data_IF_642332716055
#
_entry.id   IF_642332716055
#
_cell.length_a   1.000
_cell.length_b   1.000
_cell.length_c   1.000
_cell.angle_alpha   90.00
_cell.angle_beta   90.00
_cell.angle_gamma   90.00
#
_symmetry.space_group_name_H-M   'P 1'
#
loop_
_entity.id
_entity.type
_entity.pdbx_description
1 polymer ?
#
# COMPACT_ATOMS: atom_id res chain seq x y z
N UNK A 1 13.27 9.47 10.52
CA UNK A 1 12.57 8.91 12.04
C UNK A 1 12.77 9.94 13.47
N UNK A 2 12.55 10.85 13.76
CA UNK A 2 12.68 11.86 14.75
C UNK A 2 12.21 10.73 16.24
N UNK A 3 12.99 10.92 17.26
CA UNK A 3 12.99 10.48 18.59
C UNK A 3 12.08 11.13 19.33
N UNK A 4 10.82 10.74 20.11
CA UNK A 4 10.32 11.51 21.03
C UNK A 4 9.49 10.73 22.00
N UNK A 5 10.30 11.59 23.07
CA UNK A 5 9.33 10.79 24.47
C UNK A 5 8.12 11.34 25.06
N UNK A 6 6.81 10.24 25.42
CA UNK A 6 5.47 10.09 25.21
C UNK A 6 5.38 9.54 26.65
N UNK A 7 4.33 9.94 27.60
CA UNK A 7 3.81 9.35 28.64
C UNK A 7 2.25 8.52 28.33
N UNK A 8 2.45 7.26 28.77
CA UNK A 8 2.08 6.39 28.65
C UNK A 8 1.34 5.61 29.57
N UNK A 9 -0.38 5.72 29.77
CA UNK A 9 -0.91 4.97 31.10
C UNK A 9 -0.57 3.50 30.96
N UNK A 10 -0.51 2.96 32.55
CA UNK A 10 -0.47 1.36 32.32
C UNK A 10 -1.22 0.53 31.67
N UNK A 11 -2.88 0.99 31.75
CA UNK A 11 -3.49 0.43 30.56
C UNK A 11 -2.83 0.59 29.33
N UNK A 12 -2.31 1.31 28.69
CA UNK A 12 -2.24 1.77 27.08
C UNK A 12 -0.78 0.89 26.68
N UNK A 13 0.03 1.21 27.94
CA UNK A 13 1.74 0.18 27.63
C UNK A 13 1.17 -1.49 28.34
N UNK A 14 0.27 -1.87 28.96
CA UNK A 14 -0.16 -3.76 28.87
C UNK A 14 -0.64 -3.92 27.62
N UNK A 15 -1.79 -2.94 26.89
CA UNK A 15 -2.22 -3.24 25.50
C UNK A 15 -1.00 -3.15 24.33
N UNK A 16 -0.50 -2.30 24.51
CA UNK A 16 0.54 -2.16 23.53
C UNK A 16 1.76 -3.99 23.35
N UNK A 17 1.69 -3.71 25.08
CA UNK A 17 2.86 -5.61 24.94
C UNK A 17 2.21 -6.53 24.73
N UNK A 18 0.86 -6.32 24.97
CA UNK A 18 0.09 -7.75 24.49
C UNK A 18 0.14 -7.88 23.07
N UNK A 19 -0.35 -6.41 22.10
CA UNK A 19 -0.22 -6.57 20.67
C UNK A 19 1.03 -6.80 20.19
N UNK A 20 2.48 -6.42 20.74
CA UNK A 20 3.93 -6.94 20.47
C UNK A 20 3.93 -7.91 20.42
N UNK A 21 3.31 -9.12 21.38
CA UNK A 21 3.46 -10.32 21.12
C UNK A 21 2.96 -11.24 20.18
N UNK A 22 1.84 -10.54 20.19
CA UNK A 22 0.80 -11.16 19.23
C UNK A 22 0.86 -10.80 17.72
N UNK A 23 1.82 -10.00 17.80
CA UNK A 23 1.69 -9.46 15.89
C UNK A 23 3.23 -9.57 15.87
N UNK A 24 4.40 -9.63 16.66
CA UNK A 24 5.71 -10.05 16.17
C UNK A 24 6.46 -8.30 15.94
N UNK A 25 5.55 -7.46 16.51
CA UNK A 25 5.76 -6.35 16.09
C UNK A 25 6.06 -5.27 17.62
N UNK A 26 7.06 -4.24 17.24
CA UNK A 26 8.02 -3.26 18.47
C UNK A 26 6.75 -2.48 18.64
N UNK A 27 6.61 -2.41 20.05
CA UNK A 27 5.57 -0.85 20.58
C UNK A 27 5.46 0.27 19.25
N UNK A 28 6.67 0.62 19.46
CA UNK A 28 7.36 1.58 18.48
C UNK A 28 6.47 1.84 17.03
N UNK A 29 6.58 0.35 16.50
CA UNK A 29 5.91 0.24 15.35
C UNK A 29 4.49 0.36 15.32
N UNK A 30 3.83 0.13 16.40
CA UNK A 30 2.10 -0.05 16.77
C UNK A 30 2.05 1.44 16.98
N UNK A 31 2.72 1.93 17.68
CA UNK A 31 2.05 3.30 18.17
C UNK A 31 2.49 4.30 17.10
N UNK A 32 3.32 3.84 15.75
CA UNK A 32 3.25 4.82 14.62
C UNK A 32 2.53 4.87 13.88
N UNK A 33 1.97 3.19 13.64
CA UNK A 33 1.01 3.19 12.93
C UNK A 33 -0.58 3.58 12.99
N UNK A 34 -0.79 3.49 14.44
CA UNK A 34 -2.00 3.89 14.90
C UNK A 34 -1.69 5.23 14.85
N UNK A 35 -1.31 6.27 14.96
CA UNK A 35 -0.82 7.76 14.56
C UNK A 35 -1.14 7.78 13.28
N UNK A 36 -0.70 7.05 12.31
CA UNK A 36 -1.10 7.24 10.83
C UNK A 36 -2.61 7.03 10.34
N UNK A 37 -3.24 6.25 10.91
CA UNK A 37 -3.88 5.56 10.89
C UNK A 37 -5.37 6.42 11.46
N UNK A 38 -5.48 7.27 12.63
CA UNK A 38 -5.83 8.28 13.18
C UNK A 38 -5.84 9.59 12.70
N UNK A 39 -4.71 10.22 11.95
CA UNK A 39 -3.92 11.31 12.24
C UNK A 39 -3.74 11.54 10.49
N UNK A 40 -3.35 10.59 9.80
CA UNK A 40 -2.29 10.53 8.50
C UNK A 40 -3.89 9.87 7.49
N UNK A 41 -5.06 9.03 7.91
CA UNK A 41 -5.43 8.15 7.23
C UNK A 41 -4.66 7.26 6.86
N UNK A 42 -4.92 5.86 6.70
CA UNK A 42 -4.72 4.87 6.07
C UNK A 42 -5.36 5.19 4.36
N UNK A 43 -4.95 5.79 3.74
CA UNK A 43 -5.00 6.49 2.30
C UNK A 43 -6.83 6.43 2.30
N UNK A 44 -6.86 7.86 3.05
CA UNK A 44 -8.35 8.34 2.73
C UNK A 44 -9.11 7.75 1.62
N UNK A 45 -10.55 7.16 1.95
CA UNK A 45 -11.34 6.55 0.42
C UNK A 45 -11.05 7.63 -0.35
N UNK A 46 -11.44 9.05 -0.01
CA UNK A 46 -11.16 10.30 -0.89
C UNK A 46 -10.12 10.75 -1.97
N UNK A 47 -8.57 9.73 -1.33
CA UNK A 47 -7.30 10.08 -2.28
C UNK A 47 -7.23 8.71 -2.47
N UNK A 48 -8.03 7.75 -2.70
CA UNK A 48 -8.14 6.97 -3.35
C UNK A 48 -9.34 6.88 -4.88
N UNK A 49 -10.60 7.59 -4.34
CA UNK A 49 -11.21 7.97 -5.12
C UNK A 49 -10.64 9.40 -6.24
N UNK A 50 -9.63 10.16 -5.37
CA UNK A 50 -9.00 11.09 -6.16
C UNK A 50 -8.37 10.72 -7.48
N UNK A 51 -7.41 9.66 -6.52
CA UNK A 51 -6.54 8.95 -7.83
C UNK A 51 -7.07 8.30 -9.10
N UNK A 52 -8.19 7.91 -8.95
CA UNK A 52 -8.89 7.02 -9.36
C UNK A 52 -9.85 7.93 -10.70
N UNK A 53 -10.71 8.84 -10.03
CA UNK A 53 -10.73 10.35 -10.53
C UNK A 53 -9.77 11.61 -11.67
N UNK A 54 -8.32 11.57 -10.74
CA UNK A 54 -7.42 11.83 -11.51
C UNK A 54 -6.74 11.10 -12.88
N UNK A 55 -7.05 10.01 -12.73
CA UNK A 55 -6.62 9.16 -13.58
C UNK A 55 -7.08 8.44 -15.16
N UNK A 56 -8.88 8.50 -14.21
CA UNK A 56 -9.82 8.71 -15.39
C UNK A 56 -9.74 9.29 -16.70
N UNK A 57 -9.92 8.37 -17.88
CA UNK A 57 -9.45 8.73 -19.21
C UNK A 57 -7.71 8.87 -19.11
N UNK A 58 -7.20 8.79 -18.81
CA UNK A 58 -5.25 8.79 -18.96
C UNK A 58 -5.22 7.91 -20.21
N UNK A 59 -5.89 6.33 -20.82
CA UNK A 59 -5.89 6.16 -21.79
C UNK A 59 -6.58 6.79 -23.21
N UNK A 60 -7.24 7.88 -23.07
CA UNK A 60 -8.08 8.84 -23.67
C UNK A 60 -6.92 8.80 -24.62
N UNK A 61 -6.98 8.71 -26.14
CA UNK A 61 -6.15 9.44 -27.64
C UNK A 61 -4.84 8.61 -27.66
N UNK A 62 -4.78 6.96 -26.86
CA UNK A 62 -3.79 6.48 -27.55
C UNK A 62 -4.18 5.43 -28.42
N UNK A 63 -3.40 5.38 -29.25
CA UNK A 63 -3.77 4.54 -30.70
C UNK A 63 -3.22 3.11 -30.32
N UNK A 64 -2.30 2.79 -28.77
CA UNK A 64 -2.04 1.40 -28.91
C UNK A 64 -3.32 0.98 -27.23
N UNK A 65 -3.51 -0.65 -28.09
CA UNK A 65 -4.67 -0.92 -26.87
C UNK A 65 -3.68 -1.45 -25.96
N UNK A 66 -4.46 -1.74 -24.76
CA UNK A 66 -4.03 -1.85 -23.63
C UNK A 66 -3.50 -2.86 -23.28
N UNK A 67 -3.79 -3.87 -24.19
CA UNK A 67 -2.48 -5.62 -24.43
C UNK A 67 -1.61 -5.08 -24.85
N UNK A 68 -1.36 -4.31 -26.34
CA UNK A 68 -0.19 -4.21 -26.70
C UNK A 68 1.04 -3.37 -26.18
N UNK A 69 0.36 -2.83 -25.52
CA UNK A 69 1.17 -1.84 -24.17
C UNK A 69 1.70 -2.64 -23.19
N UNK A 70 0.62 -3.50 -22.41
CA UNK A 70 1.13 -4.30 -21.78
C UNK A 70 2.45 -5.19 -22.05
N UNK A 71 2.34 -5.68 -23.43
CA UNK A 71 3.49 -6.61 -24.03
C UNK A 71 4.70 -5.77 -24.67
N UNK A 72 4.34 -4.18 -24.50
CA UNK A 72 5.68 -3.42 -24.70
C UNK A 72 5.97 -3.37 -23.63
N UNK A 73 5.80 -3.16 -22.17
CA UNK A 73 6.21 -2.77 -21.12
C UNK A 73 6.92 -4.00 -20.01
N UNK A 74 6.73 -5.46 -21.37
CA UNK A 74 7.08 -6.21 -19.94
C UNK A 74 8.48 -6.74 -21.13
N UNK A 75 9.96 -6.51 -20.68
CA UNK A 75 11.07 -6.63 -21.29
C UNK A 75 10.98 -8.22 -21.06
N UNK A 76 10.89 -8.81 -20.97
CA UNK A 76 10.94 -10.12 -20.37
C UNK A 76 10.22 -11.50 -21.27
N UNK A 77 10.92 -12.23 -21.67
CA UNK A 77 10.37 -13.52 -22.35
C UNK A 77 8.98 -14.61 -21.54
N UNK A 78 8.92 -14.00 -20.64
CA UNK A 78 7.49 -14.37 -19.78
C UNK A 78 6.15 -14.45 -20.55
N UNK A 79 6.00 -13.60 -21.21
CA UNK A 79 4.60 -13.84 -22.05
C UNK A 79 4.45 -14.61 -23.07
N UNK A 80 6.09 -15.01 -24.09
CA UNK A 80 6.37 -15.76 -24.68
C UNK A 80 6.33 -17.01 -24.10
N UNK A 81 6.23 -17.20 -22.99
CA UNK A 81 6.07 -18.60 -22.11
C UNK A 81 5.09 -19.52 -22.11
N UNK A 82 3.90 -18.11 -21.41
CA UNK A 82 2.55 -18.43 -21.02
C UNK A 82 2.15 -18.63 -21.84
N UNK A 83 2.26 -17.92 -23.32
CA UNK A 83 1.38 -18.15 -24.61
C UNK A 83 1.59 -19.30 -25.40
N UNK A 84 2.55 -20.36 -24.91
CA UNK A 84 3.26 -21.47 -25.36
C UNK A 84 2.61 -22.33 -24.47
N UNK A 85 2.47 -22.69 -23.32
CA UNK A 85 1.80 -23.39 -22.46
C UNK A 85 0.12 -23.42 -22.51
N UNK A 86 -0.71 -22.22 -23.51
CA UNK A 86 -1.86 -22.62 -23.73
C UNK A 86 -2.10 -23.20 -25.21
N UNK A 87 -1.41 -23.98 -26.13
CA UNK A 87 -1.37 -24.91 -26.84
C UNK A 87 -1.58 -26.19 -26.69
#
# INVERSE_FOLDING_TARGET
>A
MERTQIYLSRRASEVLAREARRTGRTKSQLIREAIEAVYFGAGRPDDVEKALLASAGAWKGRRLGGAEYVERLRSGRLSARISRAKR
#
